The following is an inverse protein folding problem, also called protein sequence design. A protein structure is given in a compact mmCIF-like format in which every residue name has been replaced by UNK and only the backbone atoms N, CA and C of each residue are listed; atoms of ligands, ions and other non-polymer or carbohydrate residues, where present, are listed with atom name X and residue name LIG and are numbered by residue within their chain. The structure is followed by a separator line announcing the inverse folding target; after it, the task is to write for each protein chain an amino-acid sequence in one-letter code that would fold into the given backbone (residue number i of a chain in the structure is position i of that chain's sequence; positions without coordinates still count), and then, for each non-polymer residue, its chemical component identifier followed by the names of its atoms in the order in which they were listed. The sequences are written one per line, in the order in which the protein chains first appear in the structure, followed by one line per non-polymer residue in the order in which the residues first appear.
data_IF_371688980807
#
_entry.id   IF_371688980807
#
_cell.length_a   1.000
_cell.length_b   1.000
_cell.length_c   1.000
_cell.angle_alpha   90.00
_cell.angle_beta   90.00
_cell.angle_gamma   90.00
#
_symmetry.space_group_name_H-M   'P 1'
#
loop_
_entity.id
_entity.type
_entity.pdbx_description
1 polymer ?
#
# COMPACT_ATOMS: atom_id res chain seq x y z
N UNK A 1 20.38 3.39 -3.43
CA UNK A 1 19.54 1.87 -4.33
C UNK A 1 18.16 2.66 -4.76
N UNK A 2 17.82 2.11 -3.41
CA UNK A 2 16.57 2.48 -3.54
C UNK A 2 15.96 3.63 -3.93
N UNK A 3 16.08 4.54 -3.62
CA UNK A 3 15.95 6.13 -3.92
C UNK A 3 15.53 6.27 -5.33
N UNK A 4 17.25 5.52 -6.74
CA UNK A 4 17.07 5.51 -7.42
C UNK A 4 16.10 5.07 -8.43
N UNK A 5 16.01 3.83 -7.73
CA UNK A 5 14.90 2.85 -8.30
C UNK A 5 13.53 3.52 -8.16
N UNK A 6 13.12 4.02 -7.00
CA UNK A 6 11.45 4.94 -6.87
C UNK A 6 11.65 6.37 -7.57
N UNK A 7 13.13 7.23 -7.39
CA UNK A 7 13.48 8.37 -8.74
C UNK A 7 13.14 7.69 -10.00
N UNK A 8 13.47 6.93 -10.48
CA UNK A 8 13.65 7.07 -12.18
C UNK A 8 12.50 5.97 -12.39
N UNK A 9 12.22 5.23 -11.38
CA UNK A 9 10.80 4.54 -12.12
C UNK A 9 9.75 4.07 -11.59
N UNK A 10 9.55 4.63 -10.29
CA UNK A 10 8.06 4.25 -10.08
C UNK A 10 7.36 6.13 -9.56
N UNK A 11 8.33 6.52 -9.69
CA UNK A 11 7.76 8.18 -9.62
C UNK A 11 7.50 8.76 -10.48
N UNK A 12 7.23 8.72 -11.62
CA UNK A 12 6.92 8.98 -12.63
C UNK A 12 5.59 7.86 -13.42
N UNK A 13 5.70 7.00 -12.93
CA UNK A 13 4.60 6.23 -13.44
C UNK A 13 3.54 5.97 -12.24
N UNK A 14 3.52 6.78 -11.26
CA UNK A 14 2.52 7.01 -9.91
C UNK A 14 2.29 8.38 -10.16
N UNK A 15 3.06 9.24 -10.49
CA UNK A 15 2.65 10.63 -11.11
C UNK A 15 1.35 10.77 -12.09
N UNK A 16 1.95 9.98 -13.04
CA UNK A 16 0.32 9.74 -14.23
C UNK A 16 -0.71 9.41 -14.01
N UNK A 17 -0.58 8.47 -12.37
CA UNK A 17 -1.82 8.39 -11.71
C UNK A 17 -2.54 8.84 -10.93
N UNK A 18 -1.63 10.13 -10.96
CA UNK A 18 -2.33 11.63 -9.94
C UNK A 18 -1.96 11.03 -8.76
N UNK A 19 -0.78 10.37 -8.06
CA UNK A 19 -0.27 9.85 -6.90
C UNK A 19 0.94 11.08 -6.61
N UNK A 20 0.90 12.53 -5.84
CA UNK A 20 1.62 12.87 -4.95
C UNK A 20 2.50 11.97 -3.71
N UNK A 21 3.85 12.55 -4.42
CA UNK A 21 4.75 11.71 -3.18
C UNK A 21 5.71 12.79 -2.23
N UNK A 22 5.86 11.92 -0.44
CA UNK A 22 6.57 12.57 0.04
C UNK A 22 7.32 11.72 0.69
N UNK A 23 8.60 11.26 0.22
CA UNK A 23 9.83 10.61 0.90
C UNK A 23 9.55 9.13 0.10
N UNK A 24 9.04 7.98 1.45
CA UNK A 24 9.20 6.91 0.28
C UNK A 24 7.25 6.50 0.50
N UNK A 25 6.47 7.24 0.92
CA UNK A 25 5.20 7.26 0.38
C UNK A 25 4.36 7.81 -0.52
N UNK A 26 3.34 7.82 -1.24
CA UNK A 26 2.93 8.56 -2.13
C UNK A 26 0.85 8.45 -2.07
N UNK A 27 0.26 9.41 -2.01
CA UNK A 27 -1.37 9.34 -2.15
C UNK A 27 -1.74 10.21 -3.06
N UNK A 28 -3.18 9.61 -3.49
CA UNK A 28 -3.79 10.15 -3.93
C UNK A 28 -5.20 9.55 -4.12
N UNK A 29 -5.87 11.20 -3.70
CA UNK A 29 -7.24 11.29 -3.18
C UNK A 29 -8.35 10.71 -4.64
N UNK A 30 -9.03 10.10 -4.16
CA UNK A 30 -10.08 9.74 -4.95
C UNK A 30 -11.42 9.93 -4.03
N UNK A 31 -12.30 11.35 -4.39
CA UNK A 31 -13.56 11.61 -3.75
C UNK A 31 -13.03 11.58 -2.33
N UNK A 32 -13.80 10.36 -1.33
CA UNK A 32 -14.16 10.30 -0.09
C UNK A 32 -12.58 9.20 0.72
N UNK A 33 -12.04 9.00 -0.47
CA UNK A 33 -10.07 8.52 -0.38
C UNK A 33 -9.25 8.69 -0.50
N UNK A 34 -8.24 8.27 -0.19
CA UNK A 34 -7.31 8.86 0.00
C UNK A 34 -6.06 7.01 -0.10
N UNK A 35 -5.43 7.10 -1.34
CA UNK A 35 -5.06 5.72 -1.68
C UNK A 35 -3.65 6.30 -1.34
N UNK A 36 -2.98 4.77 -0.20
CA UNK A 36 -1.44 5.54 -0.07
C UNK A 36 -1.16 3.69 -0.57
N UNK A 37 0.17 4.28 -1.20
CA UNK A 37 1.17 3.31 -1.39
C UNK A 37 2.52 4.19 -0.46
N UNK A 38 3.26 2.89 0.56
CA UNK A 38 4.00 3.31 1.58
C UNK A 38 5.11 2.28 1.09
N UNK A 39 6.26 3.11 1.27
CA UNK A 39 8.00 1.54 1.10
C UNK A 39 8.19 1.76 2.47
N UNK A 40 8.78 0.97 3.11
CA UNK A 40 9.42 1.21 4.33
C UNK A 40 10.89 0.55 3.84
N UNK A 41 12.16 0.97 4.63
CA UNK A 41 13.32 0.20 4.45
C UNK A 41 13.26 -0.21 6.05
N UNK A 42 14.36 -1.20 6.17
CA UNK A 42 14.81 -1.98 7.20
C UNK A 42 15.73 -1.16 7.46
N UNK A 43 15.79 -1.29 9.13
CA UNK A 43 16.87 -0.14 9.78
C UNK A 43 18.20 -1.55 9.39
N UNK A 44 18.05 -2.59 9.07
CA UNK A 44 19.38 -3.55 8.92
C UNK A 44 19.69 -3.14 7.93
N UNK A 45 19.31 -2.42 6.75
CA UNK A 45 19.58 -2.38 5.76
C UNK A 45 21.40 -2.11 5.73
N UNK A 46 22.09 -1.84 4.71
CA UNK A 46 23.78 -1.78 4.31
C UNK A 46 23.57 -1.12 3.24
N UNK A 47 24.99 -0.71 2.79
CA UNK A 47 25.15 0.12 1.45
C UNK A 47 25.43 -1.17 0.37
N UNK A 48 25.43 -2.17 0.62
CA UNK A 48 25.50 -3.45 -0.59
C UNK A 48 23.97 -4.16 -0.55
N UNK A 49 23.51 -4.29 0.41
CA UNK A 49 21.84 -4.90 0.58
C UNK A 49 21.38 -4.22 1.27
N UNK A 50 20.12 -3.37 0.70
CA UNK A 50 18.56 -2.78 1.16
C UNK A 50 17.69 -3.56 1.36
N UNK A 51 16.84 -3.79 2.03
CA UNK A 51 16.06 -4.57 2.53
C UNK A 51 14.64 -3.69 2.80
N UNK A 52 13.24 -4.13 1.83
CA UNK A 52 11.86 -3.01 1.65
C UNK A 52 11.10 -3.76 2.08
N UNK A 53 9.66 -3.00 2.22
CA UNK A 53 8.52 -3.64 2.53
C UNK A 53 7.68 -2.83 1.71
N UNK A 54 6.62 -3.40 0.94
CA UNK A 54 5.71 -2.06 0.44
C UNK A 54 4.41 -2.49 1.56
N UNK A 55 3.81 -1.46 1.25
CA UNK A 55 2.51 -1.42 1.57
C UNK A 55 1.38 -0.78 0.53
N UNK A 56 -0.38 -0.96 0.74
CA UNK A 56 -1.14 -0.10 0.42
C UNK A 56 -1.91 0.16 1.47
N UNK A 57 -2.38 0.83 1.50
CA UNK A 57 -3.77 1.33 1.92
C UNK A 57 -4.75 2.21 2.07
N UNK A 58 -5.90 2.07 2.13
CA UNK A 58 -7.62 3.25 2.03
C UNK A 58 -7.31 3.69 3.34
N UNK A 59 -7.35 5.00 3.22
CA UNK A 59 -7.77 5.74 4.51
C UNK A 59 -9.07 6.99 3.73
N UNK A 60 -9.98 6.60 4.84
CA UNK A 60 -10.99 7.75 4.70
C UNK A 60 -11.00 8.91 5.97
N UNK A 61 -10.63 10.10 5.06
CA UNK A 61 -10.37 11.24 6.44
C UNK A 61 -11.36 11.55 7.33
N UNK A 62 -12.41 11.44 7.30
CA UNK A 62 -13.63 11.87 8.13
C UNK A 62 -13.78 10.56 9.16
N UNK A 63 -13.69 9.39 8.22
CA UNK A 63 -14.12 8.32 9.79
C UNK A 63 -12.30 8.27 10.28
N UNK A 64 -11.50 8.81 10.03
CA UNK A 64 -10.23 9.28 10.89
C UNK A 64 -10.08 10.34 11.86
N UNK A 65 -10.71 11.31 11.25
CA UNK A 65 -10.78 12.02 12.05
C UNK A 65 -11.70 11.98 13.17
N UNK A 66 -13.07 11.62 13.30
CA UNK A 66 -13.83 11.34 14.31
C UNK A 66 -13.03 10.16 15.31
N UNK A 67 -11.83 9.44 14.56
CA UNK A 67 -11.52 8.13 15.62
C UNK A 67 -10.42 9.43 16.39
N UNK A 68 -9.36 9.64 15.81
CA UNK A 68 -7.54 10.32 15.88
C UNK A 68 -8.03 11.98 16.14
N UNK A 69 -8.82 12.70 15.61
CA UNK A 69 -8.52 13.88 15.61
C UNK A 69 -8.55 14.67 14.16
N UNK A 70 -7.51 15.78 13.98
CA UNK A 70 -7.21 16.06 12.57
C UNK A 70 -6.91 15.28 11.19
N UNK A 71 -7.15 15.27 10.41
CA UNK A 71 -6.25 14.64 9.53
C UNK A 71 -4.75 15.22 9.12
N UNK A 72 -4.13 14.16 9.25
CA UNK A 72 -2.26 14.97 8.68
C UNK A 72 -2.46 15.51 6.96
N UNK A 73 -1.58 16.30 7.20
CA UNK A 73 -1.75 16.68 5.56
C UNK A 73 -1.20 15.72 4.74
N UNK A 74 -0.45 14.76 5.14
CA UNK A 74 -0.10 13.62 4.01
C UNK A 74 -0.41 12.31 5.14
N UNK A 75 -0.83 11.04 4.34
CA UNK A 75 -1.51 9.95 5.01
C UNK A 75 -0.43 8.82 4.86
N UNK A 76 0.12 7.95 5.62
CA UNK A 76 0.41 6.63 5.66
C UNK A 76 0.02 5.48 5.84
N UNK A 77 0.36 4.65 6.00
CA UNK A 77 -0.19 3.02 6.00
C UNK A 77 -0.86 2.86 7.12
N UNK A 78 -0.55 3.74 8.00
CA UNK A 78 -0.96 3.24 9.20
C UNK A 78 -1.97 4.34 10.04
N UNK A 79 -2.55 5.06 9.13
CA UNK A 79 -3.75 5.98 8.90
C UNK A 79 -4.74 5.27 7.80
N UNK A 80 -4.49 4.11 7.40
CA UNK A 80 -5.27 3.27 6.78
C UNK A 80 -6.60 2.59 7.18
N UNK A 81 -7.89 2.45 6.87
CA UNK A 81 -8.92 1.91 7.21
C UNK A 81 -8.62 0.18 7.00
N UNK A 82 -8.11 -0.06 5.65
CA UNK A 82 -7.56 -1.33 4.99
C UNK A 82 -6.04 -0.62 5.06
N UNK A 83 -4.92 -1.52 5.37
CA UNK A 83 -4.05 -2.20 4.51
C UNK A 83 -3.07 -3.07 4.48
N UNK A 84 -2.19 -3.45 3.32
CA UNK A 84 -1.88 -4.99 3.25
C UNK A 84 -0.88 -4.67 2.74
N UNK A 85 0.48 -5.43 2.73
CA UNK A 85 1.56 -6.27 2.34
C UNK A 85 1.39 -5.78 0.48
N UNK A 86 2.62 -5.54 -0.33
CA UNK A 86 2.78 -5.86 -1.79
C UNK A 86 2.96 -7.35 -1.30
N UNK A 87 3.20 -8.39 -0.83
CA UNK A 87 3.09 -10.12 -0.56
C UNK A 87 1.42 -10.37 -0.95
N UNK A 88 1.03 -9.50 0.63
CA UNK A 88 -0.55 -10.03 0.30
C UNK A 88 -1.49 -9.97 -0.95
N UNK A 89 -1.62 -8.84 -1.65
CA UNK A 89 -1.91 -8.64 -2.98
C UNK A 89 -1.30 -9.67 -3.72
N UNK A 90 0.13 -9.88 -3.88
CA UNK A 90 0.78 -10.41 -4.98
C UNK A 90 0.12 -12.13 -5.04
N UNK A 91 -0.13 -12.50 -3.75
CA UNK A 91 -0.39 -13.76 -3.55
C UNK A 91 -1.90 -13.85 -3.34
N UNK A 92 -2.80 -13.15 -3.53
CA UNK A 92 -4.56 -13.09 -3.27
C UNK A 92 -4.69 -13.43 -2.61
N UNK A 93 -3.66 -13.56 -1.11
CA UNK A 93 -4.03 -14.46 -0.07
C UNK A 93 -4.25 -13.32 0.94
N UNK A 94 -5.20 -12.98 1.51
CA UNK A 94 -5.39 -11.98 3.05
C UNK A 94 -5.47 -12.63 4.00
N UNK A 95 -5.10 -14.36 4.39
CA UNK A 95 -5.44 -15.11 5.06
C UNK A 95 -4.39 -15.03 6.17
N UNK A 96 -3.67 -13.85 6.27
CA UNK A 96 -3.16 -13.24 7.67
C UNK A 96 -1.76 -14.38 7.39
N UNK A 97 -1.45 -15.23 6.72
CA UNK A 97 -0.43 -16.35 6.99
C UNK A 97 0.70 -16.01 6.32
N UNK A 98 1.24 -14.71 6.02
CA UNK A 98 1.94 -14.02 4.80
C UNK A 98 3.29 -13.94 5.40
N UNK A 99 4.36 -15.08 4.96
CA UNK A 99 5.85 -14.42 5.53
C UNK A 99 6.23 -13.57 5.41
N UNK A 100 7.38 -12.63 6.21
CA UNK A 100 7.41 -11.47 6.46
C UNK A 100 8.65 -11.23 5.80
N UNK A 101 8.19 -11.51 4.42
CA UNK A 101 9.57 -11.17 3.35
C UNK A 101 9.82 -9.87 2.94
N UNK A 102 10.73 -9.82 3.41
CA UNK A 102 11.88 -8.39 2.89
C UNK A 102 12.00 -8.63 1.26
N UNK A 103 11.61 -7.67 0.44
CA UNK A 103 12.75 -7.80 -0.69
C UNK A 103 13.94 -7.37 -0.90
N UNK A 104 15.07 -7.90 -0.69
CA UNK A 104 16.47 -7.67 -0.72
C UNK A 104 16.75 -7.26 -2.35
N UNK A 105 17.21 -5.64 -2.25
CA UNK A 105 17.49 -4.83 -3.28
C UNK A 105 18.92 -5.47 -3.16
N UNK A 106 20.15 -5.29 -4.14
CA UNK A 106 21.27 -5.39 -4.41
C UNK A 106 21.52 -4.57 -5.91
N UNK A 107 22.90 -4.29 -5.82
CA UNK A 107 23.11 -3.33 -7.47
C UNK A 107 22.62 -4.10 -8.65
N UNK A 108 22.80 -5.65 -8.74
CA UNK A 108 22.80 -6.40 -9.70
C UNK A 108 21.01 -6.64 -9.86
N UNK A 109 20.02 -6.48 -8.84
CA UNK A 109 19.06 -6.81 -8.88
C UNK A 109 17.64 -5.74 -9.22
N UNK A 110 18.81 -4.33 -8.94
CA UNK A 110 18.03 -3.26 -8.74
C UNK A 110 17.01 -2.79 -10.09
N UNK A 111 17.23 -3.20 -10.69
CA UNK A 111 16.30 -3.24 -12.23
C UNK A 111 15.23 -3.91 -12.16
N UNK A 112 15.39 -5.54 -12.17
CA UNK A 112 14.37 -6.19 -11.75
C UNK A 112 13.44 -5.98 -10.77
N UNK A 113 13.87 -6.03 -9.45
CA UNK A 113 12.83 -5.24 -8.66
C UNK A 113 11.99 -4.03 -8.85
N UNK A 114 12.69 -3.00 -9.47
CA UNK A 114 12.20 -1.75 -10.26
C UNK A 114 11.14 -2.32 -11.23
N UNK A 115 11.16 -3.02 -12.23
CA UNK A 115 10.64 -3.85 -12.92
C UNK A 115 9.00 -4.31 -12.09
N UNK A 116 9.46 -5.22 -10.91
CA UNK A 116 8.12 -6.16 -10.37
C UNK A 116 7.30 -4.93 -9.37
N UNK A 117 7.94 -4.11 -9.15
CA UNK A 117 7.48 -3.00 -7.98
C UNK A 117 6.35 -2.59 -9.02
N UNK A 118 6.92 -2.08 -10.31
CA UNK A 118 5.72 -1.33 -11.37
C UNK A 118 4.52 -2.16 -11.86
N UNK A 119 5.41 -3.31 -12.76
CA UNK A 119 4.17 -4.31 -12.03
C UNK A 119 3.11 -4.73 -11.27
N UNK A 120 3.74 -4.82 -9.73
CA UNK A 120 2.70 -5.21 -8.56
C UNK A 120 1.81 -3.96 -8.48
N UNK A 121 1.82 -2.63 -8.60
CA UNK A 121 1.51 -1.71 -8.25
C UNK A 121 0.17 -1.34 -9.62
N UNK A 122 0.98 -1.63 -10.81
CA UNK A 122 -0.17 -1.29 -12.16
C UNK A 122 -1.34 -2.76 -12.13
N UNK A 123 -0.96 -3.66 -11.70
CA UNK A 123 -2.19 -4.53 -11.97
C UNK A 123 -2.73 -5.57 -10.70
N UNK A 124 -2.23 -4.94 -9.24
CA UNK A 124 -2.73 -5.41 -7.87
C UNK A 124 -2.88 -4.12 -7.33
N UNK A 125 -2.09 -3.14 -6.89
CA UNK A 125 -1.99 -2.14 -5.81
C UNK A 125 -3.61 -1.35 -6.92
N UNK A 126 -3.13 -0.67 -8.01
CA UNK A 126 -3.80 0.40 -8.24
C UNK A 126 -5.72 -0.29 -8.87
N UNK A 127 -6.36 -1.78 -9.64
CA UNK A 127 -7.09 -2.78 -9.58
C UNK A 127 -7.92 -2.70 -7.80
N UNK A 128 -7.06 -2.45 -6.98
CA UNK A 128 -7.34 -2.91 -5.59
C UNK A 128 -8.07 -1.91 -4.99
N UNK A 129 -7.57 -0.20 -5.62
CA UNK A 129 -7.82 0.95 -5.27
C UNK A 129 -9.30 1.26 -5.78
N UNK A 130 -9.17 1.05 -7.53
CA UNK A 130 -10.60 1.35 -7.99
C UNK A 130 -11.80 0.21 -7.47
N UNK A 131 -11.08 -0.64 -7.08
CA UNK A 131 -12.56 -1.85 -6.54
C UNK A 131 -13.01 -1.53 -5.30
N UNK A 132 -12.18 -0.45 -4.54
CA UNK A 132 -12.65 0.27 -3.31
C UNK A 132 -13.44 1.34 -3.67
N UNK A 133 -14.31 1.79 -4.62
CA UNK A 133 -15.61 2.89 -4.93
C UNK A 133 -16.31 3.26 -3.74
N UNK A 134 -16.50 2.47 -2.74
CA UNK A 134 -17.26 2.47 -1.87
C UNK A 134 -16.87 2.16 -0.32
N UNK A 135 -17.33 2.54 0.81
CA UNK A 135 -16.91 1.77 2.14
C UNK A 135 -17.61 0.71 1.78
N UNK A 136 -18.52 0.41 1.84
CA UNK A 136 -19.43 -0.99 1.45
C UNK A 136 -18.78 -1.88 0.91
N UNK A 137 -18.28 -1.03 -0.55
CA UNK A 137 -16.91 -2.40 -1.14
C UNK A 137 -16.07 -2.60 -0.66
N UNK A 138 -15.27 -1.54 -0.10
CA UNK A 138 -14.01 -1.88 0.95
C UNK A 138 -14.77 -3.43 1.91
N UNK A 139 -15.58 -2.80 2.66
CA UNK A 139 -15.99 -4.18 3.48
C UNK A 139 -15.53 -5.17 3.31
N UNK A 140 -16.38 -5.23 2.04
CA UNK A 140 -16.81 -6.87 1.36
C UNK A 140 -16.10 -6.98 0.64
N UNK A 141 -14.65 -6.27 0.47
CA UNK A 141 -13.55 -7.31 -0.05
C UNK A 141 -12.55 -7.61 1.24
N UNK A 142 -12.81 -7.29 2.28
CA UNK A 142 -11.81 -7.25 3.41
C UNK A 142 -12.76 -8.89 3.70
N UNK A 143 -14.38 -8.68 3.95
CA UNK A 143 -14.95 -9.67 4.70
C UNK A 143 -14.89 -10.62 3.73
N UNK A 144 -14.83 -10.78 2.28
CA UNK A 144 -14.88 -11.83 1.37
C UNK A 144 -13.91 -12.85 1.37
N UNK A 145 -12.31 -11.97 1.60
CA UNK A 145 -11.02 -12.87 2.20
C UNK A 145 -10.64 -13.42 3.49
N UNK A 146 -11.39 -13.29 4.29
CA UNK A 146 -11.71 -13.94 5.56
C UNK A 146 -11.98 -15.15 5.60
N UNK A 147 -13.13 -15.81 4.55
CA UNK A 147 -13.02 -17.05 4.57
C UNK A 147 -14.25 -17.48 5.42
N UNK A 148 -14.63 -16.83 6.30
CA UNK A 148 -15.74 -17.46 7.71
C UNK A 148 -15.97 -16.92 8.60
N UNK A 149 -17.69 -16.88 8.48
CA UNK A 149 -18.60 -16.50 9.32
C UNK A 149 -18.18 -15.47 10.19
N UNK A 150 -17.29 -14.36 10.48
CA UNK A 150 -17.72 -13.39 11.33
C UNK A 150 -18.80 -12.27 11.36
N UNK A 151 -19.86 -12.16 11.81
CA UNK A 151 -20.76 -11.26 11.92
C UNK A 151 -19.65 -9.77 12.00
N UNK A 152 -20.48 -8.75 11.03
CA UNK A 152 -20.04 -7.65 11.09
C UNK A 152 -19.99 -7.25 12.88
N UNK A 153 -19.21 -6.40 13.00
CA UNK A 153 -19.84 -5.85 14.59
C UNK A 153 -20.89 -4.52 14.18
N UNK A 154 -21.85 -5.05 14.98
CA UNK A 154 -23.26 -3.66 15.10
C UNK A 154 -22.80 -2.71 15.95
N UNK A 155 -22.41 -1.86 15.15
CA UNK A 155 -22.36 -0.12 16.25
C UNK A 155 -23.54 -0.04 15.89
N UNK A 156 -24.27 0.01 17.36
CA UNK A 156 -24.92 0.82 18.24
C UNK A 156 -24.69 1.78 18.53
#
# INVERSE_FOLDING_TARGET
MIDDILKDTLAPALKRLAFKRRGLCWNRRRGAFVDVISIQKARFSTQEEEHIKGYVAVCVPEFREIIFGPSPPFFTEADGIFSFRFTELEMNDLSGRVLDTWWKIRKENSKSIACDLQRLIAHKAVPFFDSCSSFIEAERLVCCKEGGLSTPPIFN
#
